data_IF_401794180106
#
_entry.id   IF_401794180106
#
_cell.length_a   1.000
_cell.length_b   1.000
_cell.length_c   1.000
_cell.angle_alpha   90.00
_cell.angle_beta   90.00
_cell.angle_gamma   90.00
#
_symmetry.space_group_name_H-M   'P 1'
#
loop_
_entity.id
_entity.type
_entity.pdbx_description
1 polymer ?
#
# COMPACT_ATOMS: atom_id res chain seq x y z
N UNK A 1 27.03 -10.16 -2.85
CA UNK A 1 25.90 -10.88 -1.89
C UNK A 1 25.35 -10.67 -2.79
N UNK A 2 24.45 -11.72 -2.99
CA UNK A 2 23.15 -11.90 -3.95
C UNK A 2 21.83 -10.88 -2.32
N UNK A 3 21.00 -10.36 -3.53
CA UNK A 3 19.68 -10.32 -2.86
C UNK A 3 18.90 -11.24 -2.54
N UNK A 4 18.75 -11.79 -1.18
CA UNK A 4 18.05 -12.84 -0.88
C UNK A 4 16.75 -12.65 -1.21
N UNK A 5 16.57 -14.26 -1.99
CA UNK A 5 15.48 -13.98 -2.94
C UNK A 5 13.67 -14.01 -2.40
N UNK A 6 13.72 -13.95 -0.95
CA UNK A 6 13.13 -13.77 0.52
C UNK A 6 12.49 -12.01 -0.12
N UNK A 7 13.56 -11.01 -0.22
CA UNK A 7 13.22 -9.45 -0.69
C UNK A 7 12.54 -9.38 -2.03
N UNK A 8 12.84 -9.52 -3.11
CA UNK A 8 12.54 -9.46 -3.80
C UNK A 8 11.11 -9.89 -4.69
N UNK A 9 10.72 -11.35 -3.50
CA UNK A 9 9.58 -11.72 -4.14
C UNK A 9 8.39 -11.09 -2.92
N UNK A 10 8.53 -10.64 -2.17
CA UNK A 10 8.16 -9.16 -0.99
C UNK A 10 7.66 -8.32 -1.73
N UNK A 11 8.62 -7.59 -2.31
CA UNK A 11 8.49 -6.38 -3.43
C UNK A 11 7.99 -6.77 -4.72
N UNK A 12 7.57 -8.02 -5.31
CA UNK A 12 6.74 -8.19 -5.96
C UNK A 12 5.41 -8.25 -5.69
N UNK A 13 5.05 -8.47 -4.04
CA UNK A 13 3.67 -8.96 -3.72
C UNK A 13 2.94 -7.43 -3.88
N UNK A 14 1.57 -7.77 -3.92
CA UNK A 14 0.82 -6.76 -3.49
C UNK A 14 0.46 -6.24 -2.46
N UNK A 15 0.34 -5.03 -2.15
CA UNK A 15 -0.14 -4.45 -0.34
C UNK A 15 -1.71 -4.42 -0.97
N UNK A 16 -2.03 -5.67 0.21
CA UNK A 16 -3.36 -5.39 0.35
C UNK A 16 -3.99 -4.18 1.33
N UNK A 17 -5.02 -3.92 1.55
CA UNK A 17 -5.57 -2.68 3.07
C UNK A 17 -5.34 -3.27 3.86
N UNK A 18 -5.16 -4.14 4.57
CA UNK A 18 -4.50 -4.45 5.58
C UNK A 18 -3.57 -4.49 6.26
N UNK A 19 -2.74 -4.84 5.25
CA UNK A 19 -0.95 -4.36 5.37
C UNK A 19 -0.91 -2.89 5.11
N UNK A 20 -1.34 -2.03 4.42
CA UNK A 20 -1.49 -1.06 4.22
C UNK A 20 -1.82 0.04 5.41
N UNK A 21 -2.66 -0.74 5.98
CA UNK A 21 -3.38 -0.14 7.39
C UNK A 21 -2.30 -0.19 8.28
N UNK A 22 -1.59 -1.55 8.60
CA UNK A 22 -0.63 -1.64 9.27
C UNK A 22 0.84 -0.28 9.20
N UNK A 23 1.20 -0.64 7.74
CA UNK A 23 2.01 0.60 7.28
C UNK A 23 1.62 1.56 7.65
N UNK A 24 0.80 2.19 7.53
CA UNK A 24 0.40 3.56 8.36
C UNK A 24 0.14 4.05 9.38
N UNK A 25 0.31 3.14 10.38
CA UNK A 25 -0.72 2.89 11.74
C UNK A 25 -1.66 3.58 11.73
N UNK A 26 -2.81 2.85 11.06
CA UNK A 26 -3.80 3.65 10.72
C UNK A 26 -5.45 1.99 10.72
N UNK A 27 -6.21 3.17 11.24
CA UNK A 27 -7.27 1.38 10.76
C UNK A 27 -7.50 1.07 9.96
N UNK A 28 -8.30 0.11 9.52
CA UNK A 28 -8.33 -0.47 8.15
C UNK A 28 -10.17 0.58 7.43
N UNK A 29 -10.78 0.88 8.18
CA UNK A 29 -12.05 1.51 8.05
C UNK A 29 -11.68 3.51 7.78
N UNK A 30 -10.65 3.93 8.34
CA UNK A 30 -10.25 5.19 8.33
C UNK A 30 -9.65 5.02 6.92
N UNK A 31 -8.44 4.11 5.72
CA UNK A 31 -8.26 4.19 4.66
C UNK A 31 -9.63 4.10 3.74
N UNK A 32 -10.50 2.80 3.97
CA UNK A 32 -11.99 2.59 3.25
C UNK A 32 -12.43 4.31 3.27
N UNK A 33 -12.63 4.93 4.38
CA UNK A 33 -13.37 6.22 3.96
C UNK A 33 -12.56 6.78 3.33
N UNK A 34 -11.07 7.27 2.83
CA UNK A 34 -10.73 7.90 2.23
C UNK A 34 -10.76 7.51 0.97
N UNK A 35 -10.76 6.26 0.58
CA UNK A 35 -11.11 5.65 -0.56
C UNK A 35 -12.48 6.04 -1.10
N UNK A 36 -13.75 5.79 -0.40
CA UNK A 36 -14.69 6.17 -0.42
C UNK A 36 -15.13 7.63 -0.93
N UNK A 37 -14.43 8.85 0.01
CA UNK A 37 -14.62 10.01 0.18
C UNK A 37 -13.76 10.98 -1.28
N UNK A 38 -13.07 10.15 -1.93
CA UNK A 38 -12.30 10.60 -2.71
C UNK A 38 -11.13 11.19 -2.05
N UNK A 39 -10.68 11.38 -0.48
CA UNK A 39 -10.07 11.84 0.10
C UNK A 39 -8.80 10.90 0.35
N UNK A 40 -7.62 10.68 -0.34
CA UNK A 40 -6.65 10.25 0.08
C UNK A 40 -5.71 10.87 0.66
N UNK A 41 -4.51 11.22 1.70
CA UNK A 41 -3.49 11.66 2.46
C UNK A 41 -2.87 11.88 0.81
N UNK A 42 -1.89 13.61 0.77
CA UNK A 42 -1.14 13.35 -0.18
C UNK A 42 -0.40 12.92 -0.38
N UNK A 43 0.29 12.51 -1.87
CA UNK A 43 0.90 11.25 -2.09
C UNK A 43 0.65 10.16 -1.65
N UNK A 44 -0.63 9.48 -1.44
CA UNK A 44 -1.18 7.96 -1.31
C UNK A 44 -1.44 8.19 -2.85
N UNK A 45 -1.35 6.89 -3.01
CA UNK A 45 -1.69 6.57 -4.50
C UNK A 45 -3.08 5.80 -4.36
N UNK A 46 -4.10 5.71 -4.97
CA UNK A 46 -5.74 5.40 -5.46
C UNK A 46 -5.04 3.43 -5.42
N UNK A 47 -5.99 2.81 -4.61
CA UNK A 47 -5.58 1.51 -5.17
C UNK A 47 -6.51 0.79 -5.95
N UNK A 48 -5.50 -0.03 -6.74
CA UNK A 48 -5.97 -0.37 -7.87
C UNK A 48 -7.09 -2.07 -7.70
N UNK A 49 -7.64 -2.51 -8.12
CA UNK A 49 -8.54 -3.69 -7.97
C UNK A 49 -8.02 -5.06 -8.77
N UNK A 50 -8.02 -6.10 -7.42
CA UNK A 50 -7.91 -7.58 -8.05
C UNK A 50 -8.54 -8.58 -6.99
N UNK A 51 -9.23 -8.84 -8.08
CA UNK A 51 -10.46 -9.87 -7.97
C UNK A 51 -11.36 -9.32 -6.47
N UNK A 52 -12.19 -7.88 -7.11
CA UNK A 52 -12.67 -7.01 -6.18
C UNK A 52 -12.43 -6.40 -4.58
N UNK A 53 -11.07 -6.73 -4.53
CA UNK A 53 -9.88 -6.18 -3.45
C UNK A 53 -9.35 -5.04 -3.68
N UNK A 54 -9.05 -4.16 -2.72
CA UNK A 54 -8.49 -3.42 -3.09
C UNK A 54 -7.21 -3.27 -2.73
N UNK A 55 -6.18 -3.59 -3.77
CA UNK A 55 -4.61 -3.18 -3.68
C UNK A 55 -3.55 -2.34 -4.41
N UNK A 56 -2.63 -2.28 -3.95
CA UNK A 56 -1.15 -1.38 -4.33
C UNK A 56 0.19 -1.79 -4.83
N UNK A 57 0.86 -1.55 -6.00
CA UNK A 57 1.56 -1.98 -6.10
C UNK A 57 2.69 -1.74 -5.52
N UNK A 58 3.71 -2.92 -4.92
CA UNK A 58 4.35 -2.44 -3.18
C UNK A 58 5.58 -1.47 -3.84
N UNK A 59 6.16 -1.56 -4.63
CA UNK A 59 7.12 -0.37 -5.56
C UNK A 59 6.73 1.11 -5.00
N UNK A 60 5.05 1.42 -5.46
CA UNK A 60 4.73 3.12 -5.02
C UNK A 60 4.08 3.01 -3.81
N UNK A 61 3.85 2.14 -2.62
CA UNK A 61 4.19 2.33 -0.82
C UNK A 61 5.29 2.88 -0.85
N UNK A 62 6.47 1.55 -1.02
CA UNK A 62 7.75 2.51 -0.68
C UNK A 62 7.94 3.49 -1.19
N UNK A 63 8.06 3.93 -2.18
CA UNK A 63 8.32 5.70 -2.58
C UNK A 63 7.43 6.41 -1.77
N UNK A 64 5.83 6.50 -1.81
CA UNK A 64 4.82 6.85 -0.82
C UNK A 64 5.66 7.58 0.97
N UNK A 65 6.22 6.29 1.10
CA UNK A 65 6.88 6.45 2.37
C UNK A 65 8.33 6.72 2.89
N UNK A 66 9.00 6.76 1.39
CA UNK A 66 10.60 7.25 1.38
C UNK A 66 9.99 8.61 1.76
N UNK A 67 9.03 9.25 0.90
CA UNK A 67 8.40 11.02 0.92
C UNK A 67 8.08 11.22 2.16
N UNK A 68 7.81 10.49 3.32
CA UNK A 68 6.64 11.08 4.09
C UNK A 68 7.06 10.49 5.27
N UNK A 69 7.95 9.87 5.45
CA UNK A 69 8.67 9.37 7.15
C UNK A 69 9.98 10.30 7.37
#
# INVERSE_FOLDING_TARGET
>A
MSPNKTTQLERSSPIFLPQLAILLNRKQQTIRVWISKDQLPEGLPRPQKMNGRNYWPHYVIEEFLSQNT
#
